data_IF_789175998234
#
_entry.id   IF_789175998234
#
_cell.length_a   1.000
_cell.length_b   1.000
_cell.length_c   1.000
_cell.angle_alpha   90.00
_cell.angle_beta   90.00
_cell.angle_gamma   90.00
#
_symmetry.space_group_name_H-M   'P 1'
#
loop_
_entity.id
_entity.type
_entity.pdbx_description
1 polymer ?
#
# COMPACT_ATOMS: atom_id res chain seq x y z
N UNK A 1 26.50 7.72 -0.99
CA UNK A 1 24.92 7.92 -2.17
C UNK A 1 25.52 9.38 -2.46
N UNK A 2 25.63 9.43 -4.25
CA UNK A 2 25.97 10.92 -4.58
C UNK A 2 24.62 11.31 -4.55
N UNK A 3 24.46 12.67 -4.15
CA UNK A 3 22.99 13.22 -4.49
C UNK A 3 22.98 13.83 -5.76
N UNK A 4 22.15 13.21 -6.79
CA UNK A 4 21.87 13.54 -7.61
C UNK A 4 20.73 15.14 -7.83
N UNK A 5 21.41 16.16 -7.97
CA UNK A 5 20.15 17.44 -8.01
C UNK A 5 18.91 17.44 -8.89
N UNK A 6 18.72 16.44 -9.77
CA UNK A 6 17.70 15.58 -10.80
C UNK A 6 16.44 14.86 -10.16
N UNK A 7 17.15 14.17 -8.80
CA UNK A 7 16.50 13.23 -8.25
C UNK A 7 15.41 14.05 -7.25
N UNK A 8 14.17 13.26 -7.23
CA UNK A 8 12.88 13.73 -6.62
C UNK A 8 12.05 12.74 -6.33
N UNK A 9 11.54 12.57 -5.29
CA UNK A 9 10.36 11.05 -4.76
C UNK A 9 9.33 11.55 -5.93
N UNK A 10 8.71 9.99 -6.22
CA UNK A 10 7.63 9.71 -7.27
C UNK A 10 6.40 10.65 -6.96
N UNK A 11 6.24 11.16 -5.62
CA UNK A 11 4.90 12.01 -4.99
C UNK A 11 4.55 12.83 -5.50
N UNK A 12 6.25 14.27 -5.60
CA UNK A 12 6.30 15.01 -6.01
C UNK A 12 6.61 15.23 -7.66
N UNK A 13 6.77 14.23 -8.36
CA UNK A 13 7.34 13.70 -9.67
C UNK A 13 5.76 13.57 -10.48
N UNK A 14 4.72 12.99 -9.68
CA UNK A 14 3.18 12.94 -9.80
C UNK A 14 2.68 14.10 -10.33
N UNK A 15 2.72 14.89 -9.40
CA UNK A 15 2.22 16.65 -9.08
C UNK A 15 3.18 17.36 -10.34
N UNK A 16 4.36 17.49 -10.73
CA UNK A 16 5.11 18.11 -11.53
C UNK A 16 5.15 17.73 -12.84
N UNK A 17 4.49 16.24 -13.40
CA UNK A 17 4.51 15.69 -15.02
C UNK A 17 3.12 14.87 -15.56
N UNK A 18 2.64 15.05 -16.73
CA UNK A 18 1.67 14.31 -17.33
C UNK A 18 1.51 13.34 -16.44
N UNK A 19 0.53 12.61 -16.36
CA UNK A 19 0.25 11.21 -15.54
C UNK A 19 0.96 10.69 -16.24
N UNK A 20 0.93 10.33 -17.68
CA UNK A 20 1.41 8.95 -18.52
C UNK A 20 3.10 8.75 -18.61
N UNK A 21 3.57 10.23 -17.78
CA UNK A 21 5.35 9.79 -17.85
C UNK A 21 5.43 9.07 -16.10
N UNK A 22 4.37 9.63 -15.52
CA UNK A 22 4.70 8.99 -13.89
C UNK A 22 3.53 7.47 -14.03
N UNK A 23 2.84 7.12 -15.12
CA UNK A 23 2.17 5.62 -15.60
C UNK A 23 3.49 4.89 -15.98
N UNK A 24 4.48 5.34 -16.32
CA UNK A 24 5.31 4.90 -17.82
C UNK A 24 6.10 4.21 -16.76
N UNK A 25 6.61 5.44 -15.19
CA UNK A 25 7.56 5.20 -14.10
C UNK A 25 7.21 3.77 -13.59
N UNK A 26 6.30 4.04 -12.99
CA UNK A 26 5.32 2.48 -12.11
C UNK A 26 5.08 1.82 -12.40
N UNK A 27 5.06 1.95 -14.59
CA UNK A 27 5.13 -0.26 -15.05
C UNK A 27 6.52 -0.47 -15.00
N UNK A 28 7.59 0.60 -15.53
CA UNK A 28 8.71 0.03 -15.35
C UNK A 28 9.24 -0.73 -13.97
N UNK A 29 8.89 0.03 -13.03
CA UNK A 29 9.67 -0.19 -11.19
C UNK A 29 8.52 -1.13 -11.54
N UNK A 30 7.26 -1.57 -11.69
CA UNK A 30 6.80 -3.19 -11.46
C UNK A 30 7.37 -3.98 -12.10
N UNK A 31 7.83 -4.13 -13.33
CA UNK A 31 8.39 -4.91 -14.46
C UNK A 31 9.50 -5.16 -14.01
N UNK A 32 10.42 -4.44 -13.22
CA UNK A 32 11.90 -4.71 -13.02
C UNK A 32 11.70 -5.41 -11.65
N UNK A 33 10.83 -5.14 -10.56
CA UNK A 33 10.53 -6.04 -9.50
C UNK A 33 10.02 -7.15 -9.81
N UNK A 34 9.46 -7.55 -10.72
CA UNK A 34 8.93 -8.67 -11.55
C UNK A 34 10.23 -9.73 -11.93
N UNK A 35 10.85 -8.79 -13.00
CA UNK A 35 11.76 -9.73 -13.22
C UNK A 35 13.31 -10.01 -13.01
N UNK A 36 13.55 -9.03 -12.00
CA UNK A 36 15.07 -9.11 -11.47
C UNK A 36 14.81 -9.25 -9.83
N UNK A 37 13.66 -9.52 -9.07
CA UNK A 37 13.15 -9.77 -7.65
C UNK A 37 12.33 -10.96 -7.27
N UNK A 38 10.67 -10.68 -8.02
CA UNK A 38 10.17 -12.02 -7.68
C UNK A 38 10.54 -12.93 -8.35
N UNK A 39 10.35 -13.07 -9.50
CA UNK A 39 10.68 -14.54 -10.53
C UNK A 39 12.07 -15.05 -9.87
N UNK A 40 12.94 -14.26 -9.93
CA UNK A 40 14.14 -14.95 -9.56
C UNK A 40 14.58 -15.84 -7.78
N UNK A 41 13.51 -15.06 -7.08
CA UNK A 41 13.64 -15.40 -5.71
C UNK A 41 12.36 -16.32 -5.74
N UNK A 42 11.60 -16.83 -6.13
CA UNK A 42 10.53 -17.30 -6.12
C UNK A 42 9.99 -18.97 -5.38
N UNK A 43 9.74 -18.87 -4.57
CA UNK A 43 9.68 -20.02 -3.57
C UNK A 43 8.43 -20.52 -2.71
N UNK A 44 8.06 -21.85 -2.27
CA UNK A 44 6.73 -21.56 -1.43
C UNK A 44 6.28 -21.13 -0.65
N UNK A 45 4.78 -20.99 -0.18
CA UNK A 45 4.74 -20.43 0.84
C UNK A 45 5.35 -21.44 2.11
N UNK A 46 5.54 -20.43 3.05
CA UNK A 46 6.09 -21.15 4.62
C UNK A 46 4.46 -21.21 5.82
N UNK A 47 4.18 -22.56 6.43
CA UNK A 47 2.93 -21.85 7.30
C UNK A 47 2.77 -21.37 8.20
N UNK A 48 4.44 -21.34 8.51
CA UNK A 48 4.85 -20.93 9.85
C UNK A 48 5.01 -19.53 10.13
N UNK A 49 5.23 -19.03 9.01
CA UNK A 49 5.48 -17.58 8.86
C UNK A 49 4.12 -17.03 8.57
N UNK A 50 3.39 -17.61 7.63
CA UNK A 50 1.69 -17.02 7.34
C UNK A 50 1.35 -17.08 9.12
N UNK A 51 1.27 -18.24 9.93
CA UNK A 51 0.97 -18.03 11.19
C UNK A 51 1.43 -16.84 12.30
N UNK A 52 2.96 -16.75 12.12
CA UNK A 52 3.32 -15.63 12.34
C UNK A 52 2.76 -14.09 11.92
N UNK A 53 2.62 -14.07 11.10
CA UNK A 53 1.96 -12.73 10.20
C UNK A 53 0.45 -12.85 10.74
N UNK A 54 -0.09 -13.52 10.98
CA UNK A 54 -1.49 -13.43 11.42
C UNK A 54 -1.47 -12.73 12.69
N UNK A 55 -1.09 -13.56 13.64
CA UNK A 55 -0.61 -13.27 14.88
C UNK A 55 -0.05 -11.99 15.80
N UNK A 56 1.19 -12.00 14.74
CA UNK A 56 2.10 -10.70 15.00
C UNK A 56 1.99 -9.63 14.41
N UNK A 57 1.14 -9.46 13.53
CA UNK A 57 0.94 -8.41 12.40
C UNK A 57 -0.54 -7.74 12.32
N UNK A 58 -1.29 -8.68 12.15
CA UNK A 58 -2.79 -8.53 11.88
C UNK A 58 -3.55 -8.15 13.29
N UNK A 59 -3.41 -9.77 14.20
CA UNK A 59 -4.55 -9.72 16.10
C UNK A 59 -4.06 -8.32 16.35
N UNK A 60 -2.12 -8.45 16.66
CA UNK A 60 -1.52 -7.09 17.63
C UNK A 60 -2.28 -6.22 17.16
N UNK A 61 -1.88 -5.86 15.67
CA UNK A 61 -2.36 -4.22 15.27
C UNK A 61 -4.15 -4.06 15.34
N UNK A 62 -4.85 -5.14 15.28
CA UNK A 62 -6.65 -5.13 15.29
C UNK A 62 -6.16 -4.83 17.00
N UNK A 63 -5.65 -5.37 18.15
CA UNK A 63 -5.58 -4.78 19.16
C UNK A 63 -5.42 -3.78 19.59
N UNK A 64 -4.08 -3.22 19.31
CA UNK A 64 -3.78 -1.85 19.64
C UNK A 64 -4.70 -0.98 18.76
N UNK A 65 -5.69 -1.21 17.75
CA UNK A 65 -6.92 -0.45 17.17
C UNK A 65 -7.91 0.13 17.97
N UNK A 66 -8.24 -1.32 18.49
CA UNK A 66 -9.32 -1.51 19.68
C UNK A 66 -9.20 -0.80 20.83
N UNK A 67 -7.52 -0.48 21.49
CA UNK A 67 -7.46 -0.42 22.42
C UNK A 67 -6.73 1.22 22.75
N UNK A 68 -6.87 2.01 21.34
CA UNK A 68 -6.47 3.36 21.22
C UNK A 68 -7.85 4.22 21.80
N UNK A 69 -7.12 5.16 22.77
CA UNK A 69 -8.24 5.53 23.29
C UNK A 69 -9.27 6.58 22.31
N UNK A 70 -8.97 6.76 21.50
CA UNK A 70 -10.09 7.66 20.14
C UNK A 70 -10.73 6.58 19.62
N UNK A 71 -10.47 5.17 19.49
CA UNK A 71 -11.04 4.61 18.88
C UNK A 71 -11.92 3.98 18.88
N UNK A 72 -11.21 2.86 20.89
CA UNK A 72 -12.07 2.08 21.64
C UNK A 72 -13.33 2.59 21.54
N UNK A 73 -14.37 3.55 21.76
CA UNK A 73 -15.80 3.99 21.67
C UNK A 73 -16.39 3.25 20.23
N UNK A 74 -15.50 3.71 19.26
CA UNK A 74 -15.80 3.79 18.03
C UNK A 74 -16.26 2.30 17.30
N UNK A 75 -15.20 1.28 18.24
CA UNK A 75 -15.53 -0.04 18.08
C UNK A 75 -16.64 -0.78 18.71
N UNK A 76 -17.64 -0.19 19.20
CA UNK A 76 -18.71 -0.36 19.88
C UNK A 76 -20.02 -0.07 18.83
N UNK A 77 -19.67 0.12 17.57
CA UNK A 77 -20.85 0.74 16.76
C UNK A 77 -20.74 -0.22 15.72
N UNK A 78 -21.92 -0.73 14.91
CA UNK A 78 -22.19 -1.52 13.92
C UNK A 78 -21.51 -0.72 12.71
N UNK A 79 -21.75 0.31 12.95
CA UNK A 79 -21.53 1.68 11.38
C UNK A 79 -21.19 2.87 12.09
N UNK A 80 -20.11 3.41 10.74
CA UNK A 80 -19.17 4.06 11.08
C UNK A 80 -19.44 5.57 9.89
N UNK A 81 -19.62 6.83 10.63
CA UNK A 81 -19.75 7.96 9.62
C UNK A 81 -18.29 8.72 9.19
N UNK A 82 -17.65 8.69 7.99
CA UNK A 82 -16.67 8.97 7.35
C UNK A 82 -16.84 10.49 6.78
N UNK A 83 -16.90 11.34 7.41
CA UNK A 83 -16.91 12.48 6.67
C UNK A 83 -18.64 12.68 5.66
N UNK A 84 -19.42 12.11 6.27
CA UNK A 84 -21.15 12.26 6.60
C UNK A 84 -21.09 10.80 5.26
N UNK A 85 -20.92 10.04 5.12
CA UNK A 85 -20.71 9.18 4.77
C UNK A 85 -20.84 7.71 5.85
N UNK A 86 -21.70 6.70 5.17
CA UNK A 86 -22.08 5.78 6.53
C UNK A 86 -21.26 4.21 5.88
N UNK A 87 -20.69 3.49 6.65
CA UNK A 87 -19.72 2.23 6.64
C UNK A 87 -19.75 1.41 7.34
N UNK A 88 -19.50 0.23 7.25
CA UNK A 88 -19.75 -0.91 8.23
C UNK A 88 -18.07 -1.05 8.99
N UNK A 89 -18.76 -1.06 10.32
CA UNK A 89 -17.55 -1.21 11.29
C UNK A 89 -16.33 -2.54 10.77
N UNK A 90 -15.29 -2.73 11.31
CA UNK A 90 -14.37 -3.63 11.22
C UNK A 90 -15.09 -4.70 11.83
N UNK A 91 -15.91 -4.54 12.98
CA UNK A 91 -16.43 -5.47 13.64
C UNK A 91 -17.20 -6.65 12.18
N UNK A 92 -18.05 -5.32 11.77
CA UNK A 92 -18.86 -6.14 10.67
C UNK A 92 -18.39 -6.70 9.66
N UNK A 93 -16.53 -6.65 9.57
CA UNK A 93 -16.10 -6.91 8.31
C UNK A 93 -15.73 -8.20 9.14
N UNK A 94 -15.99 -9.13 10.03
CA UNK A 94 -15.05 -10.31 10.87
C UNK A 94 -14.61 -11.25 9.57
N UNK A 95 -14.94 -11.54 8.31
CA UNK A 95 -14.89 -12.52 7.65
C UNK A 95 -13.63 -12.03 6.92
N UNK A 96 -13.29 -10.67 6.66
CA UNK A 96 -11.70 -9.82 6.12
C UNK A 96 -10.65 -10.59 7.20
N UNK A 97 -10.97 -11.12 8.75
CA UNK A 97 -10.03 -11.67 9.70
C UNK A 97 -10.30 -13.27 10.14
N UNK A 98 -10.83 -13.54 9.29
CA UNK A 98 -11.24 -14.63 9.58
C UNK A 98 -9.46 -15.82 9.27
N UNK A 99 -8.94 -16.32 10.11
CA UNK A 99 -7.37 -16.46 9.68
C UNK A 99 -7.62 -18.19 9.13
N UNK A 100 -8.64 -18.77 9.19
CA UNK A 100 -8.83 -19.74 8.13
C UNK A 100 -8.72 -19.44 6.71
N UNK A 101 -9.75 -18.51 6.31
CA UNK A 101 -9.88 -17.91 4.91
C UNK A 101 -8.07 -17.66 4.75
N UNK A 102 -7.65 -16.68 6.00
CA UNK A 102 -6.71 -15.94 5.64
C UNK A 102 -5.71 -17.26 5.30
N UNK A 103 -5.17 -18.18 5.88
CA UNK A 103 -4.85 -19.29 6.06
C UNK A 103 -4.29 -19.58 4.40
N UNK A 104 -6.22 -19.84 3.64
CA UNK A 104 -6.03 -20.49 2.56
C UNK A 104 -5.75 -19.38 1.45
N UNK A 105 -5.76 -18.37 1.99
CA UNK A 105 -5.36 -17.24 0.25
C UNK A 105 -3.99 -17.16 0.82
N UNK A 106 -3.44 -16.73 2.02
CA UNK A 106 -2.00 -16.74 1.71
C UNK A 106 -1.38 -17.79 1.52
N UNK A 107 -1.79 -18.93 1.81
CA UNK A 107 -0.76 -20.59 1.27
C UNK A 107 -0.75 -20.21 -0.06
N UNK A 108 -1.49 -19.66 -0.82
CA UNK A 108 -2.07 -19.98 -2.69
C UNK A 108 -1.17 -18.61 -3.01
N UNK A 109 -0.77 -17.19 -2.19
CA UNK A 109 0.12 -16.22 -2.68
C UNK A 109 1.37 -16.80 -3.30
N UNK A 110 1.83 -16.46 -4.52
CA UNK A 110 3.61 -16.31 -4.97
C UNK A 110 4.20 -15.08 -3.65
N UNK A 111 5.20 -16.25 -3.63
CA UNK A 111 6.55 -16.08 -2.25
C UNK A 111 7.52 -15.36 -2.95
N UNK A 112 8.02 -14.80 -2.49
CA UNK A 112 9.47 -14.37 -3.24
C UNK A 112 10.20 -13.44 -2.40
N UNK A 113 11.73 -12.97 -2.20
CA UNK A 113 11.76 -11.31 -1.92
C UNK A 113 11.69 -10.18 -2.33
N UNK A 114 10.92 -9.39 -1.58
CA UNK A 114 10.09 -8.37 -2.11
C UNK A 114 10.98 -7.44 -1.64
N UNK A 115 10.05 -5.73 -1.85
CA UNK A 115 10.77 -4.43 -1.43
C UNK A 115 10.13 -4.36 -0.10
N UNK A 116 9.11 -4.69 0.34
CA UNK A 116 7.79 -4.98 1.75
C UNK A 116 7.66 -3.51 2.23
N UNK A 117 7.58 -2.61 1.69
CA UNK A 117 7.41 -1.19 1.33
C UNK A 117 7.02 -0.06 0.54
N UNK A 118 7.09 -0.84 -0.54
CA UNK A 118 6.61 -0.30 -1.84
C UNK A 118 5.67 1.27 -1.83
N UNK A 119 6.07 2.62 -1.23
CA UNK A 119 4.89 3.07 -1.44
C UNK A 119 5.98 4.32 -2.40
N UNK A 120 4.73 5.53 -2.99
CA UNK A 120 5.31 6.20 -3.37
C UNK A 120 6.50 6.87 -2.97
N UNK A 121 6.58 7.22 -1.76
CA UNK A 121 7.64 7.83 -1.14
C UNK A 121 9.14 7.30 -1.13
N UNK A 122 9.16 5.74 -1.45
CA UNK A 122 10.36 5.42 -1.32
C UNK A 122 10.48 5.00 -2.95
N UNK A 123 10.01 5.69 -4.22
CA UNK A 123 10.58 5.73 -5.43
C UNK A 123 11.00 6.87 -5.83
N UNK A 124 12.43 6.84 -6.16
CA UNK A 124 12.92 8.29 -6.31
C UNK A 124 13.09 8.12 -7.80
N UNK A 125 12.69 9.65 -8.50
CA UNK A 125 12.44 9.36 -10.09
C UNK A 125 13.60 10.95 -10.46
N UNK A 126 14.32 10.62 -11.32
CA UNK A 126 15.34 11.55 -12.19
C UNK A 126 14.72 12.04 -13.27
N UNK A 127 14.40 13.54 -12.87
CA UNK A 127 14.59 14.70 -13.97
C UNK A 127 15.31 14.91 -15.07
N UNK A 128 16.23 14.00 -15.04
CA UNK A 128 17.19 14.52 -16.30
C UNK A 128 17.24 13.35 -17.45
N UNK A 129 16.47 11.82 -16.99
CA UNK A 129 16.17 10.43 -17.90
C UNK A 129 14.98 10.86 -18.51
N UNK A 130 15.21 11.12 -20.05
CA UNK A 130 14.31 10.68 -20.34
C UNK A 130 13.18 9.21 -20.63
N UNK A 131 14.41 7.82 -20.72
CA UNK A 131 13.88 6.33 -21.06
C UNK A 131 12.96 6.18 -18.84
N UNK A 132 12.49 5.65 -19.20
CA UNK A 132 11.36 5.44 -17.86
C UNK A 132 12.12 4.12 -17.44
N UNK A 133 12.49 3.29 -18.47
CA UNK A 133 13.50 1.91 -17.36
C UNK A 133 14.96 2.67 -16.65
N UNK A 134 15.44 3.59 -16.86
CA UNK A 134 16.38 4.41 -16.23
C UNK A 134 16.63 5.41 -15.30
N UNK A 135 14.70 5.73 -15.55
CA UNK A 135 14.74 7.01 -14.64
C UNK A 135 14.29 6.84 -13.38
N UNK A 136 14.51 5.64 -12.51
CA UNK A 136 14.25 5.48 -10.97
C UNK A 136 15.19 4.78 -10.41
N UNK A 137 14.80 4.49 -9.34
CA UNK A 137 15.70 3.96 -8.31
C UNK A 137 14.50 3.58 -6.91
N UNK A 138 14.65 2.58 -6.53
CA UNK A 138 14.01 2.78 -5.30
C UNK A 138 14.67 2.37 -3.71
N UNK A 139 13.96 3.06 -2.42
CA UNK A 139 14.61 3.21 -1.85
C UNK A 139 13.91 2.44 -0.23
N UNK A 140 15.02 2.69 0.89
CA UNK A 140 14.22 1.59 2.47
C UNK A 140 13.42 0.58 2.13
N UNK A 141 14.12 -0.30 1.90
CA UNK A 141 13.68 -1.82 1.81
C UNK A 141 12.67 -2.21 3.11
N UNK A 142 12.29 -3.11 3.79
CA UNK A 142 11.54 -3.50 4.73
C UNK A 142 12.26 -4.92 4.68
N UNK A 143 13.13 -5.01 4.90
CA UNK A 143 13.67 -6.89 5.24
C UNK A 143 13.33 -7.71 6.51
N UNK A 144 12.03 -6.60 7.31
CA UNK A 144 11.02 -7.43 8.61
C UNK A 144 9.94 -7.87 8.40
N UNK A 145 9.89 -8.37 7.27
CA UNK A 145 8.70 -9.09 6.66
C UNK A 145 8.26 -10.45 7.08
N UNK A 146 7.57 -10.71 7.89
CA UNK A 146 6.87 -12.02 8.38
C UNK A 146 6.40 -12.97 6.95
N UNK A 147 5.54 -12.18 5.84
CA UNK A 147 5.33 -12.51 5.06
C UNK A 147 5.52 -12.45 3.67
N UNK A 148 6.85 -13.00 2.78
CA UNK A 148 7.40 -12.14 1.70
C UNK A 148 6.09 -12.56 0.30
N UNK A 149 5.17 -11.84 -0.05
CA UNK A 149 4.27 -11.96 -1.24
C UNK A 149 4.42 -10.63 -2.13
N UNK A 150 4.62 -10.73 -3.57
CA UNK A 150 4.85 -9.30 -4.08
C UNK A 150 3.24 -8.93 -3.85
N UNK A 151 2.39 -9.42 -3.56
CA UNK A 151 0.80 -8.87 -3.31
C UNK A 151 0.80 -7.99 -2.23
N UNK A 152 1.77 -7.26 -1.47
CA UNK A 152 2.18 -7.49 0.11
C UNK A 152 3.06 -5.84 -0.65
N UNK A 153 3.68 -5.69 -1.53
CA UNK A 153 4.13 -4.52 -2.27
C UNK A 153 2.61 -4.17 -3.32
N UNK A 154 2.30 -4.80 -3.86
CA UNK A 154 1.12 -4.23 -4.19
C UNK A 154 0.05 -3.58 -3.81
N UNK A 155 -0.23 -4.25 -2.08
CA UNK A 155 -1.13 -3.39 -0.92
C UNK A 155 -0.40 -1.68 -1.12
N UNK A 156 1.08 -1.72 -0.66
CA UNK A 156 1.64 -1.01 -0.42
C UNK A 156 1.53 0.14 -1.29
N UNK A 157 1.48 0.16 -2.79
CA UNK A 157 1.11 0.83 -3.22
C UNK A 157 -0.09 1.75 -3.74
N UNK A 158 -0.64 0.61 -3.73
CA UNK A 158 -2.55 0.89 -3.55
C UNK A 158 -2.75 1.87 -2.36
N UNK A 159 -2.13 1.77 -1.22
CA UNK A 159 -2.39 2.53 0.29
C UNK A 159 -1.72 3.92 -0.35
N UNK A 160 -0.73 3.97 -1.29
CA UNK A 160 -0.66 5.16 -1.70
C UNK A 160 -1.68 6.16 -2.59
N UNK A 161 -1.78 5.27 -3.54
CA UNK A 161 -2.18 5.49 -5.20
C UNK A 161 -4.06 5.26 -4.87
N UNK A 162 -4.30 4.32 -4.17
CA UNK A 162 -5.75 4.49 -3.52
C UNK A 162 -6.55 5.27 -2.48
N UNK A 163 -5.51 4.45 -1.55
CA UNK A 163 -5.92 4.97 -0.08
C UNK A 163 -5.18 6.45 0.27
N UNK A 164 -4.38 7.51 -0.71
CA UNK A 164 -3.98 8.45 -0.53
C UNK A 164 -3.04 8.79 1.03
N UNK A 165 -2.46 7.58 1.49
CA UNK A 165 -1.57 7.58 2.54
C UNK A 165 -0.61 9.19 2.84
N UNK A 166 0.06 9.06 1.73
CA UNK A 166 0.55 10.60 2.23
C UNK A 166 -0.55 11.72 2.08
N UNK A 167 -1.47 11.78 1.53
CA UNK A 167 -2.36 13.04 2.04
C UNK A 167 -3.04 12.43 3.48
N UNK A 168 -3.58 11.36 3.82
CA UNK A 168 -4.15 11.38 5.20
C UNK A 168 -2.73 11.57 6.12
N UNK A 169 -1.47 11.68 6.03
CA UNK A 169 -0.40 11.72 6.84
C UNK A 169 -0.05 13.68 6.88
N UNK A 170 -0.36 13.86 6.11
CA UNK A 170 -0.17 15.63 5.80
C UNK A 170 -1.92 16.10 6.75
N UNK A 171 -3.25 15.43 7.33
CA UNK A 171 -4.25 15.76 7.46
C UNK A 171 -3.69 16.29 9.05
N UNK A 172 -4.37 17.77 8.79
CA UNK A 172 -3.90 18.66 10.51
C UNK A 172 -4.81 18.57 11.31
N UNK A 173 -5.99 18.19 11.37
CA UNK A 173 -7.42 17.93 11.92
C UNK A 173 -8.54 16.27 11.82
N UNK A 174 -8.10 15.75 12.69
CA UNK A 174 -9.26 14.64 11.92
C UNK A 174 -10.39 14.66 13.93
N UNK A 175 -11.53 15.07 13.96
CA UNK A 175 -12.63 15.02 15.16
C UNK A 175 -13.27 13.49 15.02
N UNK A 176 -13.28 13.19 16.20
CA UNK A 176 -14.19 11.88 16.67
C UNK A 176 -15.27 12.82 17.50
N UNK A 177 -16.56 12.22 16.85
CA UNK A 177 -17.64 12.28 17.88
C UNK A 177 -18.59 11.56 17.91
N UNK A 178 -19.06 10.31 18.65
CA UNK A 178 -19.70 9.20 19.13
C UNK A 178 -19.20 8.34 17.64
N UNK A 179 -20.20 7.93 16.33
CA UNK A 179 -19.45 7.25 15.48
C UNK A 179 -19.71 7.92 14.49
N UNK A 180 -19.34 9.51 14.38
CA UNK A 180 -18.92 10.09 13.62
C UNK A 180 -17.32 10.69 13.29
N UNK A 181 -17.07 9.79 12.07
CA UNK A 181 -15.19 10.42 11.77
C UNK A 181 -15.22 11.88 10.94
N UNK A 182 -14.74 13.18 11.42
CA UNK A 182 -14.98 13.92 10.03
C UNK A 182 -13.20 14.65 9.88
N UNK A 183 -13.00 14.40 8.67
CA UNK A 183 -11.39 15.03 9.15
C UNK A 183 -11.37 15.56 7.21
N UNK A 184 -10.03 16.53 7.22
CA UNK A 184 -10.53 17.23 5.80
C UNK A 184 -9.40 16.16 4.78
N UNK A 185 -9.88 15.40 4.03
CA UNK A 185 -9.11 14.89 3.04
C UNK A 185 -8.73 15.68 1.88
N UNK A 186 -7.63 15.80 1.70
CA UNK A 186 -6.97 16.21 0.17
C UNK A 186 -6.69 14.66 -1.05
N UNK A 187 -7.55 15.26 -1.87
CA UNK A 187 -7.44 14.21 -2.50
C UNK A 187 -6.84 14.72 -4.09
N UNK A 188 -6.40 14.06 -4.43
CA UNK A 188 -5.22 14.47 -5.87
C UNK A 188 -5.56 13.96 -6.93
N UNK A 189 -6.30 14.61 -8.20
CA UNK A 189 -6.51 14.27 -9.51
C UNK A 189 -5.24 13.58 -10.26
N UNK A 190 -4.46 13.42 -10.02
CA UNK A 190 -3.14 13.42 -10.63
C UNK A 190 -2.88 11.37 -9.96
N UNK A 191 -3.27 11.54 -8.90
CA UNK A 191 -3.21 10.21 -8.18
C UNK A 191 -4.59 9.29 -8.71
N UNK A 192 -5.58 10.02 -8.77
CA UNK A 192 -7.42 8.81 -9.23
C UNK A 192 -6.57 8.68 -10.91
N UNK A 193 -6.02 9.56 -11.23
CA UNK A 193 -5.68 9.47 -12.80
C UNK A 193 -4.32 8.09 -13.08
N UNK A 194 -3.70 8.47 -12.41
CA UNK A 194 -2.43 7.30 -11.94
C UNK A 194 -2.81 5.66 -11.91
N UNK A 195 -3.69 6.23 -10.71
CA UNK A 195 -4.45 4.24 -10.02
C UNK A 195 -4.66 3.64 -11.18
N UNK A 196 -5.65 4.48 -12.17
CA UNK A 196 -6.45 4.43 -13.52
C UNK A 196 -5.56 3.68 -14.23
N UNK A 197 -4.42 4.51 -14.48
CA UNK A 197 -3.91 3.98 -15.54
C UNK A 197 -2.88 2.60 -15.21
N UNK A 198 -2.70 2.34 -14.05
CA UNK A 198 -2.02 1.21 -13.70
C UNK A 198 -2.56 0.00 -12.78
N UNK A 199 -4.21 0.07 -13.03
CA UNK A 199 -5.24 -0.46 -11.95
C UNK A 199 -5.05 -1.84 -12.78
N UNK A 200 -5.10 -1.86 -14.41
CA UNK A 200 -5.17 -2.81 -14.81
C UNK A 200 -4.01 -3.95 -15.04
N UNK A 201 -2.66 -3.50 -14.92
CA UNK A 201 -1.63 -3.89 -14.85
C UNK A 201 -1.05 -4.54 -13.61
N UNK A 202 -1.88 -3.99 -12.35
CA UNK A 202 -1.80 -4.51 -11.41
C UNK A 202 -3.12 -5.86 -11.19
N UNK A 203 -4.17 -5.61 -11.57
CA UNK A 203 -4.81 -6.57 -12.09
C UNK A 203 -4.59 -7.87 -12.62
N UNK A 204 -3.65 -7.59 -13.51
CA UNK A 204 -3.34 -8.65 -14.51
C UNK A 204 -2.07 -9.51 -13.86
N UNK A 205 -1.41 -8.95 -12.88
CA UNK A 205 -0.35 -9.52 -11.71
C UNK A 205 -1.06 -10.14 -11.04
N UNK A 206 -1.78 -9.74 -10.48
CA UNK A 206 -2.78 -10.71 -9.60
C UNK A 206 -3.47 -12.32 -10.46
N UNK A 207 -3.62 -11.98 -11.38
CA UNK A 207 -4.58 -13.14 -12.27
C UNK A 207 -6.15 -13.06 -12.35
N UNK A 208 -6.57 -11.39 -12.04
CA UNK A 208 -7.46 -11.18 -11.96
C UNK A 208 -8.41 -10.22 -13.13
#
# INVERSE_FOLDING_TARGET
>A
MTYSGSAVGLFRYIHSNPPGKSAAILRSVLRALDEQLYRPTARPADPEKIEEYLNKKMDANLEKIRDARILKELWNYDRIWINGRSYRNLKELGCLFDHNALRTLFAADPVADIHGDLTVENIICRTDVENPDKAWYIIDPNTGNLHDSPYLDYGKLLQSLHGGYEFMMMTPRCTVQENHIDFQLTRSAAYDTLFEAVCDDLRARCGA
#
